data_IF_521896724488
#
_entry.id   IF_521896724488
#
_cell.length_a   1.000
_cell.length_b   1.000
_cell.length_c   1.000
_cell.angle_alpha   90.00
_cell.angle_beta   90.00
_cell.angle_gamma   90.00
#
_symmetry.space_group_name_H-M   'P 1'
#
loop_
_entity.id
_entity.type
_entity.pdbx_description
1 polymer ?
#
# COMPACT_ATOMS: atom_id res chain seq x y z
N UNK A 1 -22.51 5.98 11.92
CA UNK A 1 -21.81 7.65 12.12
C UNK A 1 -20.89 7.80 11.63
N UNK A 2 -19.57 7.11 11.51
CA UNK A 2 -18.29 7.69 11.49
C UNK A 2 -18.17 8.55 9.81
N UNK A 3 -18.95 7.26 8.90
CA UNK A 3 -18.36 7.08 7.71
C UNK A 3 -19.63 8.15 7.24
N UNK A 4 -20.40 8.70 7.71
CA UNK A 4 -21.25 9.55 7.02
C UNK A 4 -20.35 11.73 7.47
N UNK A 5 -19.83 11.53 8.46
CA UNK A 5 -19.27 12.64 8.83
C UNK A 5 -18.20 12.43 7.61
N UNK A 6 -16.69 11.52 7.23
CA UNK A 6 -15.70 11.32 6.36
C UNK A 6 -16.23 11.86 4.86
N UNK A 7 -17.84 11.34 4.93
CA UNK A 7 -17.98 11.46 3.30
C UNK A 7 -18.63 12.58 3.23
N UNK A 8 -18.97 13.80 3.94
CA UNK A 8 -19.42 15.26 4.15
C UNK A 8 -17.77 15.92 3.57
N UNK A 9 -17.02 15.73 4.85
CA UNK A 9 -15.45 16.52 4.84
C UNK A 9 -15.05 16.20 3.39
N UNK A 10 -14.91 15.09 2.91
CA UNK A 10 -14.32 14.84 1.36
C UNK A 10 -15.51 15.32 0.06
N UNK A 11 -16.96 15.67 0.32
CA UNK A 11 -17.52 16.44 -0.55
C UNK A 11 -16.96 18.18 -0.60
N UNK A 12 -16.74 18.24 0.64
CA UNK A 12 -16.32 19.90 0.79
C UNK A 12 -15.00 20.11 0.17
N UNK A 13 -14.32 19.12 0.71
CA UNK A 13 -12.70 19.34 0.29
C UNK A 13 -12.55 19.13 -0.90
N UNK A 14 -13.12 18.31 -1.90
CA UNK A 14 -13.52 18.56 -3.39
C UNK A 14 -13.96 19.34 -4.03
N UNK A 15 -14.92 20.10 -3.35
CA UNK A 15 -15.84 21.53 -4.26
C UNK A 15 -14.58 22.50 -3.62
N UNK A 16 -13.74 22.59 -2.41
CA UNK A 16 -12.73 24.00 -2.43
C UNK A 16 -11.22 23.56 -3.64
N UNK A 17 -11.01 22.02 -4.14
CA UNK A 17 -10.08 21.85 -4.49
C UNK A 17 -9.65 20.68 -5.10
N UNK A 18 -8.71 20.53 -5.98
CA UNK A 18 -8.82 19.41 -6.71
C UNK A 18 -8.00 18.22 -5.70
N UNK A 19 -8.39 16.96 -5.81
CA UNK A 19 -7.84 16.11 -4.67
C UNK A 19 -6.74 15.33 -5.40
N UNK A 20 -5.91 14.75 -5.63
CA UNK A 20 -4.82 14.06 -5.99
C UNK A 20 -5.45 12.39 -5.48
N UNK A 21 -4.59 11.81 -6.17
CA UNK A 21 -4.62 10.32 -5.31
C UNK A 21 -3.28 9.11 -5.67
N UNK A 22 -2.88 8.73 -4.54
CA UNK A 22 -1.58 8.13 -4.96
C UNK A 22 -1.19 7.65 -6.61
N UNK A 23 0.50 6.59 -6.54
CA UNK A 23 0.22 6.23 -8.03
C UNK A 23 0.22 4.97 -8.01
N UNK A 24 0.97 4.18 -8.99
CA UNK A 24 0.66 2.57 -8.80
C UNK A 24 1.50 1.89 -8.16
N UNK A 25 1.09 1.31 -6.49
CA UNK A 25 1.82 0.91 -5.85
C UNK A 25 2.52 -0.37 -6.11
N UNK A 26 2.50 -0.95 -7.22
CA UNK A 26 2.96 -2.51 -7.92
C UNK A 26 4.35 -1.81 -8.29
N UNK A 27 4.49 -0.77 -9.10
CA UNK A 27 5.85 -0.35 -9.78
C UNK A 27 6.24 -0.20 -8.85
N UNK A 28 6.68 1.03 -7.72
CA UNK A 28 6.98 0.80 -6.21
C UNK A 28 7.53 -0.68 -6.05
N UNK A 29 6.86 -1.53 -5.62
CA UNK A 29 7.32 -2.38 -5.10
C UNK A 29 8.25 -3.31 -5.70
N UNK A 30 7.68 -3.20 -7.31
CA UNK A 30 8.52 -3.98 -8.40
C UNK A 30 10.14 -3.21 -7.87
N UNK A 31 10.19 -2.00 -7.98
CA UNK A 31 11.85 -1.67 -7.69
C UNK A 31 12.37 -1.76 -6.85
N UNK A 32 11.85 -2.44 -5.67
CA UNK A 32 12.53 -2.96 -4.21
C UNK A 32 12.96 -4.28 -5.20
N UNK A 33 13.10 -5.05 -6.04
CA UNK A 33 13.41 -6.04 -6.28
C UNK A 33 13.63 -7.27 -5.37
N UNK A 34 12.25 -7.52 -4.59
CA UNK A 34 11.85 -8.09 -3.90
C UNK A 34 11.95 -9.97 -4.19
N UNK A 35 12.18 -10.83 -3.40
CA UNK A 35 12.00 -12.01 -3.72
C UNK A 35 11.06 -13.11 -2.61
N UNK A 36 11.15 -14.58 -3.40
CA UNK A 36 9.72 -15.22 -2.80
C UNK A 36 10.14 -15.01 -1.24
N UNK A 37 11.60 -14.68 -0.62
CA UNK A 37 11.96 -15.08 0.98
C UNK A 37 10.77 -14.05 1.62
N UNK A 38 10.92 -12.97 0.66
CA UNK A 38 10.44 -11.56 1.69
C UNK A 38 8.78 -11.67 1.38
N UNK A 39 8.32 -12.22 0.06
CA UNK A 39 7.16 -12.27 0.41
C UNK A 39 6.08 -13.62 0.98
N UNK A 40 7.25 -13.91 1.59
CA UNK A 40 6.67 -15.14 2.85
C UNK A 40 6.64 -14.78 4.38
N UNK A 41 7.69 -13.69 4.16
CA UNK A 41 7.81 -13.62 5.29
C UNK A 41 8.13 -14.62 6.54
N UNK A 42 8.11 -15.10 8.04
CA UNK A 42 7.93 -15.64 8.70
C UNK A 42 6.69 -16.74 8.80
N UNK A 43 5.63 -15.85 8.69
CA UNK A 43 4.66 -16.74 8.96
C UNK A 43 4.10 -17.34 7.95
N UNK A 44 4.95 -17.38 6.54
CA UNK A 44 3.80 -18.27 5.10
C UNK A 44 5.33 -18.86 4.54
N UNK A 45 6.53 -18.75 6.05
CA UNK A 45 8.04 -19.61 4.87
C UNK A 45 7.36 -21.04 4.67
N UNK A 46 6.36 -21.55 5.38
CA UNK A 46 6.04 -23.44 5.01
C UNK A 46 5.09 -22.92 4.18
N UNK A 47 4.48 -22.03 3.28
CA UNK A 47 3.52 -22.53 2.52
C UNK A 47 3.34 -23.05 1.23
N UNK A 48 2.89 -24.13 0.69
CA UNK A 48 3.13 -25.19 -0.57
C UNK A 48 3.34 -24.51 -1.72
N UNK A 49 2.71 -23.15 -2.23
CA UNK A 49 2.78 -22.74 -3.10
C UNK A 49 3.47 -21.49 -3.19
N UNK A 50 4.04 -20.75 -4.32
CA UNK A 50 4.98 -19.96 -4.40
C UNK A 50 4.01 -18.41 -4.12
N UNK A 51 4.66 -17.55 -3.76
CA UNK A 51 3.69 -16.75 -3.09
C UNK A 51 4.51 -15.19 -3.96
N UNK A 52 5.42 -15.05 -4.41
CA UNK A 52 6.07 -14.12 -5.44
C UNK A 52 5.06 -13.34 -6.18
N UNK A 53 5.10 -12.12 -5.96
CA UNK A 53 4.13 -11.04 -7.03
C UNK A 53 2.26 -10.62 -6.22
N UNK A 54 2.21 -12.12 -5.29
CA UNK A 54 1.08 -11.75 -4.39
C UNK A 54 1.21 -10.14 -2.83
N UNK A 55 1.58 -8.75 -3.97
CA UNK A 55 1.85 -7.81 -3.07
C UNK A 55 1.03 -7.21 -1.58
N UNK A 56 -0.19 -8.08 -1.79
CA UNK A 56 -1.08 -7.91 -0.73
C UNK A 56 -0.33 -8.66 0.58
N UNK A 57 0.18 -9.58 0.35
CA UNK A 57 0.83 -10.34 1.48
C UNK A 57 1.62 -9.26 2.02
N UNK A 58 2.63 -8.36 1.20
CA UNK A 58 3.75 -7.45 1.70
C UNK A 58 3.53 -6.30 3.03
N UNK A 59 1.58 -6.47 3.25
CA UNK A 59 1.11 -5.13 4.61
C UNK A 59 1.66 -6.57 5.70
N UNK A 60 1.68 -7.70 5.61
CA UNK A 60 1.83 -8.41 6.54
C UNK A 60 3.44 -8.81 6.80
N UNK A 61 4.06 -9.37 5.60
CA UNK A 61 5.39 -9.59 5.76
C UNK A 61 6.43 -8.58 5.87
N UNK A 62 6.54 -7.35 5.20
CA UNK A 62 6.86 -6.04 5.30
C UNK A 62 6.14 -4.97 4.97
N UNK A 63 5.78 -4.76 6.10
CA UNK A 63 4.95 -3.78 6.55
C UNK A 63 5.82 -2.39 6.30
N UNK A 64 6.90 -2.66 7.00
CA UNK A 64 7.74 -1.15 6.79
C UNK A 64 8.09 -0.58 5.40
N UNK A 65 8.36 -1.75 4.73
CA UNK A 65 8.47 -1.30 2.75
C UNK A 65 6.93 -0.62 2.59
N UNK A 66 6.04 -1.00 2.65
CA UNK A 66 4.89 -0.66 2.52
C UNK A 66 4.40 0.55 2.85
N UNK A 67 4.74 1.12 4.39
CA UNK A 67 4.48 2.12 5.12
C UNK A 67 5.36 3.46 4.43
N UNK A 68 6.33 3.26 4.13
CA UNK A 68 7.63 3.97 3.15
C UNK A 68 7.10 4.58 1.70
N UNK A 69 6.31 3.22 0.92
CA UNK A 69 5.61 3.50 -0.52
C UNK A 69 4.65 4.69 -0.35
N UNK A 70 3.97 4.20 1.07
CA UNK A 70 2.90 5.61 0.82
C UNK A 70 3.34 6.86 1.53
N UNK A 71 4.24 6.61 2.50
CA UNK A 71 5.23 8.11 2.82
C UNK A 71 5.53 8.59 0.88
N UNK A 72 6.20 8.28 0.74
CA UNK A 72 6.76 8.62 -0.56
C UNK A 72 5.92 9.29 -1.50
N UNK A 73 4.83 8.91 -1.49
CA UNK A 73 3.32 9.24 -2.12
C UNK A 73 3.10 10.64 -1.87
N UNK A 74 2.88 10.41 -0.31
CA UNK A 74 2.36 11.63 0.69
C UNK A 74 3.72 12.93 0.85
N UNK A 75 4.71 12.71 0.58
CA UNK A 75 5.76 13.75 1.01
C UNK A 75 5.88 14.40 -0.89
N UNK A 76 5.39 13.41 -1.97
CA UNK A 76 5.13 14.00 -3.30
C UNK A 76 4.28 15.03 -3.14
N UNK A 77 2.56 14.59 -2.99
CA UNK A 77 2.05 16.06 -3.05
C UNK A 77 0.77 15.56 -2.51
#
# INVERSE_FOLDING_TARGET
MSGERTRLDLEQALSERILVLDGAMGTMIQALSLDEAMFRGEEFAGHPAALDGCNDLLCLTLPEAIEKIHDEFLEAG
#
